data_IF_940803350117
#
_entry.id   IF_940803350117
#
_cell.length_a   1.000
_cell.length_b   1.000
_cell.length_c   1.000
_cell.angle_alpha   90.00
_cell.angle_beta   90.00
_cell.angle_gamma   90.00
#
_symmetry.space_group_name_H-M   'P 1'
#
loop_
_entity.id
_entity.type
_entity.pdbx_description
1 polymer ?
#
# COMPACT_ATOMS: atom_id res chain seq x y z
N UNK A 1 15.25 36.26 -14.46
CA UNK A 1 13.42 35.79 -14.23
C UNK A 1 13.62 34.33 -14.57
N UNK A 2 13.95 33.70 -15.22
CA UNK A 2 13.94 31.82 -15.39
C UNK A 2 14.42 31.66 -13.59
N UNK A 3 15.02 31.75 -12.79
CA UNK A 3 14.81 31.29 -11.81
C UNK A 3 13.69 31.25 -10.68
N UNK A 4 13.04 32.27 -10.81
CA UNK A 4 11.74 32.80 -10.09
C UNK A 4 10.58 32.62 -10.51
N UNK A 5 10.32 32.20 -11.81
CA UNK A 5 9.12 31.71 -12.71
C UNK A 5 9.43 30.06 -12.27
N UNK A 6 10.32 29.39 -12.54
CA UNK A 6 10.29 27.75 -11.86
C UNK A 6 10.06 27.90 -10.66
N UNK A 7 10.35 28.84 -9.38
CA UNK A 7 9.75 28.42 -8.47
C UNK A 7 8.11 28.71 -7.99
N UNK A 8 7.17 29.33 -9.29
CA UNK A 8 6.36 29.66 -8.86
C UNK A 8 5.41 29.02 -9.78
N UNK A 9 6.37 28.61 -11.18
CA UNK A 9 5.52 26.91 -11.56
C UNK A 9 6.80 25.95 -11.73
N UNK A 10 6.74 25.23 -11.15
CA UNK A 10 7.41 24.24 -11.35
C UNK A 10 7.14 23.33 -12.35
N UNK A 11 8.28 22.66 -13.40
CA UNK A 11 7.79 22.34 -14.68
C UNK A 11 7.02 20.63 -14.63
N UNK A 12 7.50 20.00 -12.95
CA UNK A 12 7.10 19.05 -12.53
C UNK A 12 5.62 19.29 -11.48
N UNK A 13 4.13 18.48 -11.81
CA UNK A 13 3.72 18.87 -10.78
C UNK A 13 4.09 17.59 -9.78
N UNK A 14 4.17 17.70 -8.39
CA UNK A 14 4.64 17.26 -7.21
C UNK A 14 3.16 16.19 -6.89
N UNK A 15 2.29 16.38 -6.90
CA UNK A 15 1.14 15.67 -6.84
C UNK A 15 0.66 14.59 -7.97
N UNK A 16 1.26 14.81 -9.09
CA UNK A 16 1.72 13.56 -10.18
C UNK A 16 2.05 13.34 -9.90
N UNK A 17 3.49 13.71 -9.42
CA UNK A 17 5.20 12.80 -9.21
C UNK A 17 4.43 11.34 -7.58
N UNK A 18 3.50 12.24 -6.86
CA UNK A 18 3.05 11.35 -5.84
C UNK A 18 1.81 10.69 -6.62
N UNK A 19 1.15 10.55 -7.31
CA UNK A 19 0.30 9.71 -7.67
C UNK A 19 0.89 9.24 -8.54
N UNK A 20 2.01 8.98 -9.56
CA UNK A 20 2.58 7.89 -10.10
C UNK A 20 3.37 7.22 -8.81
N UNK A 21 3.38 7.55 -8.12
CA UNK A 21 4.45 6.79 -7.07
C UNK A 21 3.27 5.90 -6.60
N UNK A 22 1.97 6.30 -6.12
CA UNK A 22 1.16 5.62 -5.81
C UNK A 22 1.01 4.12 -6.74
N UNK A 23 1.35 4.20 -8.11
CA UNK A 23 0.78 3.68 -9.07
C UNK A 23 2.00 2.59 -9.15
N UNK A 24 3.07 2.73 -9.06
CA UNK A 24 4.04 1.84 -8.73
C UNK A 24 3.75 0.92 -7.40
N UNK A 25 3.42 1.43 -6.36
CA UNK A 25 2.87 1.04 -5.16
C UNK A 25 1.47 -0.13 -5.45
N UNK A 26 0.59 0.40 -6.82
CA UNK A 26 -0.20 -0.40 -6.71
C UNK A 26 0.23 -1.75 -7.66
N UNK A 27 1.19 -1.77 -8.70
CA UNK A 27 1.79 -2.84 -9.41
C UNK A 27 2.18 -3.57 -8.71
N UNK A 28 2.87 -3.33 -7.59
CA UNK A 28 3.70 -4.11 -6.51
C UNK A 28 2.58 -5.06 -5.47
N UNK A 29 1.57 -4.43 -5.55
CA UNK A 29 0.54 -4.91 -4.61
C UNK A 29 -0.10 -5.74 -5.31
N UNK A 30 -0.24 -5.60 -6.94
CA UNK A 30 -1.33 -7.00 -7.59
C UNK A 30 -0.11 -7.96 -7.73
N UNK A 31 1.05 -7.74 -7.64
CA UNK A 31 2.11 -9.28 -7.32
C UNK A 31 1.35 -10.29 -5.36
N UNK A 32 0.91 -9.46 -4.87
CA UNK A 32 0.83 -10.28 -3.83
C UNK A 32 -0.34 -11.34 -3.44
N UNK A 33 -1.35 -11.44 -4.06
CA UNK A 33 -2.01 -12.52 -4.57
C UNK A 33 -1.32 -13.71 -4.96
N UNK A 34 -1.07 -13.40 -6.43
CA UNK A 34 -0.50 -14.30 -7.43
C UNK A 34 0.83 -14.68 -6.80
N UNK A 35 1.72 -14.35 -6.02
CA UNK A 35 3.05 -14.81 -5.21
C UNK A 35 2.53 -15.95 -4.32
N UNK A 36 1.37 -15.06 -3.27
CA UNK A 36 1.17 -15.92 -2.10
C UNK A 36 0.71 -17.16 -3.09
N UNK A 37 -0.20 -17.47 -3.95
CA UNK A 37 -0.84 -18.45 -4.58
C UNK A 37 0.40 -19.32 -5.17
N UNK A 38 1.16 -19.47 -5.47
CA UNK A 38 2.66 -19.83 -5.71
C UNK A 38 2.96 -20.30 -5.14
N UNK A 39 3.50 -19.74 -4.14
CA UNK A 39 4.24 -20.25 -3.11
C UNK A 39 3.13 -21.16 -2.24
N UNK A 40 2.42 -21.55 -2.12
CA UNK A 40 1.10 -22.34 -1.16
C UNK A 40 1.21 -23.37 -2.50
N UNK A 41 1.63 -23.29 -3.67
CA UNK A 41 1.53 -24.51 -4.07
C UNK A 41 3.19 -25.04 -4.48
N UNK A 42 4.03 -24.42 -4.12
CA UNK A 42 5.64 -24.80 -4.02
C UNK A 42 5.97 -24.33 -5.33
N UNK A 43 5.41 -23.30 -5.98
CA UNK A 43 5.79 -23.28 -7.62
C UNK A 43 6.83 -21.88 -7.14
N UNK A 44 7.83 -21.73 -8.29
CA UNK A 44 8.85 -20.64 -8.05
C UNK A 44 7.98 -18.83 -7.75
N UNK A 45 8.34 -18.19 -7.01
CA UNK A 45 8.03 -16.63 -6.81
C UNK A 45 9.34 -16.15 -7.07
N UNK A 46 10.43 -16.39 -7.23
CA UNK A 46 11.55 -15.44 -7.39
C UNK A 46 11.65 -14.26 -8.53
N UNK A 47 10.50 -14.81 -10.02
CA UNK A 47 10.69 -13.82 -10.56
C UNK A 47 9.82 -12.60 -10.53
N UNK A 48 8.68 -12.91 -9.51
CA UNK A 48 7.50 -11.83 -8.85
C UNK A 48 8.19 -11.09 -8.04
N UNK A 49 9.38 -11.83 -6.95
CA UNK A 49 10.25 -10.90 -5.81
C UNK A 49 10.91 -9.64 -7.05
N UNK A 50 11.38 -10.40 -7.40
CA UNK A 50 12.41 -9.53 -8.46
C UNK A 50 11.63 -8.27 -9.23
N UNK A 51 10.61 -8.53 -9.77
CA UNK A 51 9.82 -7.48 -10.25
C UNK A 51 9.52 -6.58 -9.57
N UNK A 52 8.99 -6.83 -8.16
CA UNK A 52 8.55 -6.26 -6.98
C UNK A 52 9.54 -5.29 -6.42
N UNK A 53 10.89 -5.72 -6.42
CA UNK A 53 12.25 -5.35 -5.67
C UNK A 53 12.71 -3.88 -7.14
N UNK A 54 12.41 -4.17 -7.91
CA UNK A 54 12.60 -3.24 -9.30
C UNK A 54 11.62 -2.23 -9.38
N UNK A 55 10.14 -2.46 -8.68
CA UNK A 55 9.29 -1.70 -8.50
C UNK A 55 9.26 -0.77 -7.26
N UNK A 56 10.46 -1.37 -6.47
CA UNK A 56 10.48 -0.57 -5.18
C UNK A 56 11.95 0.31 -5.27
N UNK A 57 12.65 -0.01 -5.66
CA UNK A 57 13.47 0.74 -6.44
C UNK A 57 13.45 2.11 -7.24
N UNK A 58 12.83 1.62 -8.21
CA UNK A 58 11.68 2.73 -8.81
C UNK A 58 10.99 4.01 -8.22
N UNK A 59 10.36 3.45 -7.24
CA UNK A 59 9.61 3.96 -5.97
C UNK A 59 10.25 5.26 -5.01
N UNK A 60 11.47 4.31 -4.55
CA UNK A 60 12.50 5.33 -4.17
C UNK A 60 13.27 6.27 -4.24
N UNK A 61 13.58 6.12 -5.80
CA UNK A 61 13.70 7.36 -6.79
C UNK A 61 13.28 8.43 -6.88
N UNK A 62 11.93 8.16 -7.20
CA UNK A 62 10.63 8.89 -7.20
C UNK A 62 10.37 9.59 -5.97
N UNK A 63 10.79 8.68 -4.64
CA UNK A 63 10.40 9.44 -3.84
C UNK A 63 11.10 10.69 -3.40
N UNK A 64 12.82 10.64 -3.89
CA UNK A 64 13.71 11.77 -3.61
C UNK A 64 13.16 12.66 -4.59
N UNK A 65 12.78 12.23 -5.74
CA UNK A 65 12.35 13.38 -6.66
C UNK A 65 11.49 14.07 -6.23
N UNK A 66 10.67 13.80 -5.78
CA UNK A 66 9.07 14.31 -5.41
C UNK A 66 9.76 15.51 -3.97
N UNK A 67 10.45 14.99 -3.04
CA UNK A 67 10.94 15.60 -1.89
C UNK A 67 12.02 17.13 -2.85
N UNK A 68 12.76 16.63 -3.95
CA UNK A 68 13.68 17.81 -4.45
C UNK A 68 12.09 18.17 -5.07
N UNK A 69 11.68 18.22 -5.43
CA UNK A 69 10.75 19.00 -6.51
C UNK A 69 9.94 19.90 -5.49
N UNK A 70 9.53 19.33 -4.26
CA UNK A 70 8.24 19.85 -3.34
C UNK A 70 9.05 20.96 -2.33
N UNK A 71 10.68 20.44 -2.08
CA UNK A 71 11.15 21.80 -1.44
C UNK A 71 11.37 22.64 -1.86
N UNK A 72 11.31 22.88 -3.24
CA UNK A 72 11.47 24.78 -4.20
C UNK A 72 10.50 24.88 -4.61
N UNK A 73 9.43 24.25 -3.91
CA UNK A 73 8.02 25.35 -3.56
C UNK A 73 8.00 26.48 -3.36
N UNK A 74 7.61 27.72 -3.51
CA UNK A 74 7.22 28.97 -2.47
C UNK A 74 5.60 28.80 -1.75
N UNK A 75 5.21 28.29 -2.59
CA UNK A 75 4.18 28.30 -2.15
C UNK A 75 2.61 26.66 -2.20
N UNK A 76 1.97 26.35 -1.53
CA UNK A 76 1.75 25.06 -1.53
C UNK A 76 -0.09 25.01 -1.67
N UNK A 77 -0.72 24.14 -2.04
CA UNK A 77 -1.80 23.95 -1.76
C UNK A 77 -2.59 23.61 -0.34
N UNK A 78 -1.78 22.62 0.24
CA UNK A 78 -2.29 22.35 1.91
C UNK A 78 -0.37 22.26 2.32
N UNK A 79 -0.68 21.52 3.72
CA UNK A 79 0.65 21.65 4.17
C UNK A 79 1.53 20.60 3.96
N UNK A 80 3.31 21.19 3.91
CA UNK A 80 3.81 20.28 3.30
C UNK A 80 4.36 18.90 4.16
N UNK A 81 3.98 18.98 5.96
CA UNK A 81 3.67 17.85 6.42
C UNK A 81 2.68 16.61 6.07
N UNK A 82 1.21 17.52 5.81
CA UNK A 82 0.81 16.00 4.91
C UNK A 82 1.23 15.61 3.93
N UNK A 83 2.05 16.24 2.53
CA UNK A 83 2.26 15.84 1.77
C UNK A 83 3.62 14.75 2.43
N UNK A 84 4.34 15.11 2.77
CA UNK A 84 5.69 14.02 3.35
C UNK A 84 4.98 13.28 4.42
N UNK A 85 4.02 13.35 5.18
CA UNK A 85 3.60 11.86 5.88
C UNK A 85 2.74 10.90 4.43
N UNK A 86 1.69 11.47 3.52
CA UNK A 86 1.61 10.61 2.59
C UNK A 86 2.55 10.07 1.61
N UNK A 87 3.51 10.52 1.25
CA UNK A 87 4.53 9.81 0.42
C UNK A 87 5.67 8.79 1.78
N UNK A 88 5.43 9.05 2.60
CA UNK A 88 5.93 8.56 4.12
C UNK A 88 5.19 6.99 3.78
N UNK A 89 4.11 6.98 4.24
CA UNK A 89 2.91 5.87 4.17
C UNK A 89 3.51 5.33 2.25
N UNK A 90 2.95 5.81 1.94
CA UNK A 90 2.81 4.85 0.39
C UNK A 90 4.54 4.23 0.23
N UNK A 91 5.41 4.87 0.69
CA UNK A 91 6.36 4.24 0.73
C UNK A 91 6.40 2.78 1.61
N UNK A 92 6.23 3.32 2.54
CA UNK A 92 6.04 1.83 3.90
C UNK A 92 5.27 1.03 3.33
N UNK A 93 4.12 1.86 2.41
CA UNK A 93 3.35 0.24 1.41
C UNK A 93 4.11 -0.64 0.95
N UNK A 94 4.73 0.41 -0.29
CA UNK A 94 5.90 -1.20 -1.15
C UNK A 94 6.95 -1.50 -0.24
N UNK A 95 7.64 -0.77 0.74
CA UNK A 95 8.48 -1.60 1.32
C UNK A 95 8.07 -3.17 1.68
N UNK A 96 6.76 -2.99 2.84
CA UNK A 96 6.55 -4.33 3.27
C UNK A 96 5.50 -5.32 1.99
N UNK A 97 5.53 -4.75 0.88
CA UNK A 97 5.29 -5.79 -0.31
C UNK A 97 6.37 -6.41 -0.62
N UNK A 98 7.37 -5.82 -0.89
CA UNK A 98 8.84 -6.00 -1.30
C UNK A 98 9.53 -7.17 -0.17
N UNK A 99 8.95 -6.96 1.09
CA UNK A 99 9.62 -7.51 2.00
C UNK A 99 8.74 -8.82 2.07
N UNK A 100 7.78 -8.23 1.92
CA UNK A 100 6.46 -10.18 1.93
C UNK A 100 6.88 -11.17 1.10
N UNK A 101 7.06 -10.28 -0.01
CA UNK A 101 7.57 -11.24 -1.87
C UNK A 101 8.99 -11.67 -1.05
N UNK A 102 10.19 -10.95 -0.57
CA UNK A 102 11.55 -12.10 -0.41
C UNK A 102 11.25 -12.84 0.89
N UNK A 103 10.23 -12.55 1.75
CA UNK A 103 9.54 -13.82 2.83
C UNK A 103 9.18 -15.05 2.23
N UNK A 104 8.44 -14.82 0.83
CA UNK A 104 7.80 -16.26 0.17
C UNK A 104 9.12 -16.96 -0.07
N UNK A 105 10.35 -16.10 -0.79
CA UNK A 105 11.18 -16.82 -1.26
C UNK A 105 12.54 -17.89 -0.26
N UNK A 106 12.10 -17.69 0.87
CA UNK A 106 13.46 -17.91 1.77
C UNK A 106 12.57 -18.88 2.73
N UNK A 107 11.23 -19.60 2.43
CA UNK A 107 10.64 -20.63 3.20
C UNK A 107 10.00 -21.45 2.46
N UNK A 108 9.96 -22.92 2.84
CA UNK A 108 8.80 -23.74 2.38
C UNK A 108 8.27 -25.00 3.32
N UNK A 109 6.87 -24.95 3.24
CA UNK A 109 6.12 -26.01 4.24
C UNK A 109 6.65 -27.22 3.79
N UNK A 110 7.03 -27.78 4.68
CA UNK A 110 7.34 -29.62 4.52
C UNK A 110 5.78 -30.34 4.30
N UNK A 111 5.10 -29.70 4.50
CA UNK A 111 3.50 -30.22 4.43
C UNK A 111 2.81 -29.35 4.18
N UNK A 112 1.84 -29.79 3.11
CA UNK A 112 0.91 -28.83 2.69
C UNK A 112 -0.13 -28.49 3.75
N UNK A 113 -0.72 -27.15 3.54
CA UNK A 113 -1.19 -26.53 4.99
C UNK A 113 -2.62 -26.94 4.80
N UNK A 114 -3.69 -26.79 5.87
CA UNK A 114 -5.36 -26.98 6.04
C UNK A 114 -5.60 -26.13 4.66
N UNK A 115 -6.64 -26.52 3.74
CA UNK A 115 -7.09 -25.80 2.90
C UNK A 115 -8.10 -24.22 3.64
N UNK A 116 -8.43 -24.13 5.01
CA UNK A 116 -9.24 -23.35 5.35
C UNK A 116 -8.26 -22.64 5.22
N UNK A 117 -7.09 -22.71 6.13
CA UNK A 117 -5.92 -21.72 6.60
C UNK A 117 -5.34 -21.52 5.20
N UNK A 118 -5.26 -22.06 3.67
CA UNK A 118 -5.02 -21.59 2.58
C UNK A 118 -5.72 -20.59 2.40
N UNK A 119 -7.12 -20.84 2.23
CA UNK A 119 -8.31 -19.91 1.48
C UNK A 119 -8.07 -18.68 3.04
N UNK A 120 -7.89 -18.44 3.86
CA UNK A 120 -8.03 -17.07 4.46
C UNK A 120 -6.93 -16.63 4.41
N UNK A 121 -5.19 -17.01 3.99
CA UNK A 121 -4.28 -15.94 4.10
C UNK A 121 -5.22 -15.84 2.38
N UNK A 122 -5.07 -16.42 1.55
CA UNK A 122 -5.34 -15.50 0.00
C UNK A 122 -6.64 -14.90 0.19
N UNK A 123 -7.45 -14.84 1.01
CA UNK A 123 -8.33 -13.55 1.42
C UNK A 123 -7.92 -12.47 1.94
N UNK A 124 -6.96 -12.78 2.92
CA UNK A 124 -6.55 -11.49 3.18
C UNK A 124 -5.29 -11.49 2.43
N UNK A 125 -4.72 -11.37 1.22
CA UNK A 125 -3.96 -11.14 0.06
C UNK A 125 -4.79 -10.56 -0.80
N UNK A 126 -5.76 -10.48 -1.09
CA UNK A 126 -6.52 -10.05 -2.18
C UNK A 126 -7.53 -8.48 -1.81
N UNK A 127 -7.76 -8.62 0.28
CA UNK A 127 -8.34 -7.68 0.93
C UNK A 127 -7.33 -6.57 0.93
N UNK A 128 -5.95 -6.87 1.44
CA UNK A 128 -4.53 -5.93 0.92
C UNK A 128 -4.68 -5.50 0.15
N UNK A 129 -4.30 -5.98 -1.16
CA UNK A 129 -4.47 -5.32 -2.69
C UNK A 129 -5.24 -4.03 -2.29
N UNK A 130 -6.58 -4.40 -2.04
CA UNK A 130 -7.88 -3.61 -2.80
C UNK A 130 -7.80 -2.60 -1.82
N UNK A 131 -7.28 -2.48 -0.45
CA UNK A 131 -6.77 -1.68 0.29
C UNK A 131 -6.10 -0.86 -0.21
N UNK A 132 -5.15 -1.05 -1.07
CA UNK A 132 -3.49 -0.53 -1.61
C UNK A 132 -4.91 0.50 -3.04
N UNK A 133 -5.19 -0.17 -3.43
CA UNK A 133 -5.90 0.31 -4.81
C UNK A 133 -6.76 1.29 -4.73
N UNK A 134 -7.53 1.35 -2.87
CA UNK A 134 -8.51 2.32 -2.40
C UNK A 134 -7.25 3.88 -2.15
N UNK A 135 -6.18 3.16 -1.47
CA UNK A 135 -5.22 4.65 -1.41
C UNK A 135 -4.81 5.11 -2.33
N UNK A 136 -4.55 4.37 -3.50
CA UNK A 136 -4.95 4.70 -4.89
C UNK A 136 -5.32 5.69 -5.67
N UNK A 137 -6.65 5.61 -5.49
CA UNK A 137 -7.61 6.19 -5.83
C UNK A 137 -7.81 7.45 -4.85
N UNK A 138 -7.71 7.37 -3.61
CA UNK A 138 -8.10 8.58 -2.96
C UNK A 138 -6.97 9.86 -3.36
N UNK A 139 -5.52 9.35 -3.52
CA UNK A 139 -4.24 10.22 -4.28
C UNK A 139 -4.82 10.65 -5.28
N UNK A 140 -5.46 9.89 -6.04
CA UNK A 140 -5.67 10.47 -7.55
C UNK A 140 -7.09 11.57 -7.15
N UNK A 141 -7.89 11.70 -6.15
CA UNK A 141 -8.93 12.30 -5.74
C UNK A 141 -8.06 13.67 -5.36
N UNK A 142 -7.14 13.27 -4.54
CA UNK A 142 -6.43 14.72 -4.08
C UNK A 142 -6.23 15.34 -5.09
N UNK A 143 -5.30 15.14 -6.56
CA UNK A 143 -4.77 15.47 -7.84
C UNK A 143 -5.89 16.10 -8.20
N UNK A 144 -7.16 15.30 -8.21
CA UNK A 144 -8.05 16.24 -9.28
C UNK A 144 -9.00 17.41 -8.36
N UNK A 145 -8.96 17.48 -6.99
CA UNK A 145 -9.08 18.42 -6.34
C UNK A 145 -8.56 19.25 -6.00
N UNK A 146 -7.06 19.51 -6.06
CA UNK A 146 -6.41 20.60 -6.88
C UNK A 146 -6.36 21.01 -7.74
N UNK A 147 -6.33 20.34 -9.05
CA UNK A 147 -6.48 20.48 -10.52
C UNK A 147 -8.16 21.11 -10.73
N UNK A 148 -8.96 20.80 -9.74
CA UNK A 148 -10.47 21.91 -9.77
C UNK A 148 -9.85 23.20 -8.88
N UNK A 149 -9.76 23.50 -8.14
CA UNK A 149 -9.42 24.54 -7.74
C UNK A 149 -10.34 24.24 -6.37
N UNK A 150 -10.46 22.98 -6.00
CA UNK A 150 -11.17 22.69 -4.43
C UNK A 150 -12.80 22.69 -5.20
N UNK A 151 -13.35 22.69 -6.25
CA UNK A 151 -14.87 22.61 -6.57
C UNK A 151 -15.59 21.26 -5.75
N UNK A 152 -16.92 22.02 -5.32
CA UNK A 152 -17.54 21.13 -4.37
C UNK A 152 -18.24 20.16 -4.98
N UNK A 153 -18.29 20.08 -6.05
CA UNK A 153 -18.69 18.59 -6.77
C UNK A 153 -17.89 17.58 -6.53
N UNK A 154 -16.39 18.14 -6.52
CA UNK A 154 -15.30 16.63 -6.36
C UNK A 154 -15.08 16.51 -4.69
N UNK A 155 -15.44 17.28 -3.92
CA UNK A 155 -15.52 17.12 -2.78
C UNK A 155 -17.12 16.23 -2.43
N UNK A 156 -18.10 15.64 -3.01
CA UNK A 156 -19.14 15.10 -2.32
C UNK A 156 -18.96 13.44 -3.45
N UNK A 157 -17.90 13.45 -3.84
CA UNK A 157 -17.27 12.05 -4.70
C UNK A 157 -16.38 11.44 -3.15
N UNK A 158 -15.51 12.72 -2.56
CA UNK A 158 -14.71 12.09 -1.73
C UNK A 158 -15.62 11.19 -0.86
N UNK A 159 -16.75 11.87 -0.11
CA UNK A 159 -17.79 11.15 0.79
C UNK A 159 -18.30 10.00 0.67
N UNK A 160 -18.35 9.92 -0.02
CA UNK A 160 -18.55 8.23 -0.57
C UNK A 160 -17.71 6.94 -0.99
N UNK A 161 -16.42 7.52 -1.06
CA UNK A 161 -15.35 6.97 -0.51
C UNK A 161 -15.48 6.47 0.58
N UNK A 162 -14.93 7.31 1.58
CA UNK A 162 -15.02 7.37 2.88
C UNK A 162 -15.91 6.41 3.50
N UNK A 163 -16.85 6.24 3.27
CA UNK A 163 -17.74 4.99 3.95
C UNK A 163 -17.38 3.25 3.61
N UNK A 164 -16.30 3.84 2.20
CA UNK A 164 -16.25 2.42 1.96
C UNK A 164 -14.53 1.99 2.83
N UNK A 165 -13.91 2.67 2.91
CA UNK A 165 -12.81 2.71 3.98
C UNK A 165 -13.35 1.96 5.66
N UNK A 166 -14.03 2.74 6.30
CA UNK A 166 -14.53 1.90 7.43
C UNK A 166 -14.80 1.18 7.35
N UNK A 167 -16.01 0.54 6.37
CA UNK A 167 -16.31 -0.93 6.21
C UNK A 167 -15.07 -2.08 6.01
N UNK A 168 -14.60 -1.28 4.96
CA UNK A 168 -13.27 -2.32 4.68
C UNK A 168 -12.21 -2.53 5.87
N UNK A 169 -11.95 -1.77 6.61
CA UNK A 169 -10.90 -1.54 7.38
C UNK A 169 -11.59 -2.61 9.06
N UNK A 170 -12.15 -2.21 9.20
CA UNK A 170 -13.52 -3.70 10.13
C UNK A 170 -13.98 -5.21 9.55
N UNK A 171 -13.10 -5.41 8.42
CA UNK A 171 -13.23 -6.47 7.30
C UNK A 171 -11.91 -7.18 7.59
N UNK A 172 -10.71 -5.93 7.36
CA UNK A 172 -9.32 -6.71 7.48
C UNK A 172 -8.82 -6.68 8.88
N UNK A 173 -9.54 -6.16 9.59
CA UNK A 173 -9.18 -6.23 11.22
C UNK A 173 -9.61 -7.94 11.74
N UNK A 174 -10.60 -7.89 11.26
CA UNK A 174 -11.67 -9.14 11.64
C UNK A 174 -10.93 -10.57 11.03
N UNK A 175 -10.69 -10.33 9.93
CA UNK A 175 -10.34 -11.70 9.22
C UNK A 175 -8.93 -11.75 9.73
N UNK A 176 -7.86 -10.76 9.60
CA UNK A 176 -6.40 -11.05 10.51
C UNK A 176 -6.74 -11.56 12.04
N UNK A 177 -7.09 -10.98 12.93
CA UNK A 177 -7.40 -11.76 14.04
C UNK A 177 -8.12 -13.38 14.08
N UNK A 178 -9.38 -13.70 13.02
CA UNK A 178 -9.55 -14.65 12.32
C UNK A 178 -8.69 -16.00 12.73
N UNK A 179 -7.31 -15.32 11.69
CA UNK A 179 -6.70 -16.26 10.94
C UNK A 179 -5.45 -15.91 11.70
N UNK A 180 -5.14 -15.29 12.62
CA UNK A 180 -3.87 -15.48 13.83
C UNK A 180 -4.54 -16.73 15.14
N UNK A 181 -6.09 -16.50 15.30
CA UNK A 181 -6.65 -17.60 15.77
C UNK A 181 -6.49 -18.87 15.68
N UNK A 182 -6.72 -18.94 13.82
CA UNK A 182 -6.42 -20.10 13.15
C UNK A 182 -5.23 -20.64 13.32
N UNK A 183 -4.01 -19.91 12.67
CA UNK A 183 -2.87 -20.24 12.97
C UNK A 183 -1.98 -20.75 14.51
N UNK A 184 -2.76 -20.12 15.63
CA UNK A 184 -2.35 -20.62 16.66
C UNK A 184 -3.18 -21.73 17.46
N UNK A 185 -4.60 -22.26 17.04
CA UNK A 185 -5.16 -23.23 17.17
C UNK A 185 -4.62 -24.47 16.59
N UNK A 186 -3.78 -24.40 15.34
CA UNK A 186 -3.17 -25.51 15.18
C UNK A 186 -1.58 -25.50 15.54
N UNK A 187 -0.95 -25.45 16.74
CA UNK A 187 -0.04 -25.54 17.46
C UNK A 187 0.34 -27.18 17.87
N UNK A 188 -0.86 -27.89 17.38
CA UNK A 188 -0.43 -29.23 18.14
C UNK A 188 0.30 -29.98 16.72
N UNK A 189 -0.21 -29.48 15.51
CA UNK A 189 -0.19 -29.80 14.20
C UNK A 189 0.18 -29.73 13.19
N UNK A 190 1.39 -27.96 13.27
CA UNK A 190 1.90 -27.30 12.84
C UNK A 190 3.44 -27.58 13.53
N UNK A 191 4.52 -27.40 12.61
CA UNK A 191 5.93 -27.24 13.43
C UNK A 191 5.92 -25.37 13.97
N UNK A 192 6.14 -25.30 15.05
CA UNK A 192 6.39 -24.03 15.72
C UNK A 192 6.73 -23.12 14.98
N UNK A 193 7.97 -23.18 13.88
CA UNK A 193 8.81 -22.45 12.93
C UNK A 193 7.54 -22.33 11.89
N UNK A 194 6.95 -22.91 11.45
CA UNK A 194 5.59 -22.78 10.29
C UNK A 194 4.92 -21.44 11.04
N UNK A 195 4.37 -21.84 12.12
CA UNK A 195 3.61 -20.55 13.13
C UNK A 195 4.25 -19.69 13.26
N UNK A 196 5.45 -19.36 13.68
CA UNK A 196 6.22 -18.37 13.79
C UNK A 196 6.18 -17.22 12.04
N UNK A 197 6.46 -18.30 11.38
CA UNK A 197 6.44 -17.72 9.86
C UNK A 197 5.42 -17.63 9.36
N UNK A 198 4.19 -18.11 9.54
CA UNK A 198 3.00 -17.33 9.03
C UNK A 198 2.22 -16.46 9.43
N UNK A 199 2.79 -16.20 10.93
CA UNK A 199 2.02 -14.93 11.67
C UNK A 199 3.34 -13.71 10.76
N UNK A 200 4.49 -13.90 10.95
CA UNK A 200 5.17 -12.93 10.20
C UNK A 200 4.70 -12.61 8.79
N UNK A 201 3.88 -13.37 8.15
CA UNK A 201 3.54 -12.91 6.86
C UNK A 201 2.03 -12.14 7.01
N UNK A 202 1.29 -12.96 7.75
CA UNK A 202 0.41 -12.29 8.04
C UNK A 202 0.30 -10.98 8.52
N UNK A 203 1.40 -10.61 9.44
CA UNK A 203 2.05 -8.75 9.68
C UNK A 203 2.56 -8.02 8.66
N UNK A 204 3.53 -8.67 8.02
CA UNK A 204 3.80 -7.90 6.73
C UNK A 204 2.52 -7.58 5.58
N UNK A 205 1.24 -8.62 5.58
CA UNK A 205 0.19 -7.68 4.68
C UNK A 205 -0.50 -6.69 5.51
N UNK A 206 -0.77 -7.13 7.08
CA UNK A 206 -1.76 -6.03 7.83
C UNK A 206 -0.97 -4.85 7.53
N UNK A 207 0.23 -4.76 7.97
CA UNK A 207 1.33 -3.94 7.70
C UNK A 207 0.89 -2.44 6.85
N UNK A 208 1.05 -3.50 5.30
CA UNK A 208 0.87 -2.77 3.82
C UNK A 208 -0.28 -2.02 3.66
N UNK A 209 -1.60 -2.98 4.80
CA UNK A 209 -3.03 -2.67 4.37
C UNK A 209 -3.06 -1.20 5.26
N UNK A 210 -2.54 -0.73 6.66
CA UNK A 210 -2.15 -0.05 7.38
C UNK A 210 -2.16 1.19 7.07
N UNK A 211 -0.76 1.18 5.90
CA UNK A 211 -0.47 2.01 5.91
C UNK A 211 -0.70 2.86 4.58
N UNK A 212 -1.40 1.71 3.58
CA UNK A 212 -2.28 2.05 2.95
C UNK A 212 -3.92 3.27 3.40
N UNK A 213 -4.09 2.45 4.71
CA UNK A 213 -5.65 3.43 5.06
C UNK A 213 -5.05 4.61 5.53
N UNK A 214 -3.65 4.58 6.12
CA UNK A 214 -3.14 6.11 6.89
C UNK A 214 -3.21 7.04 5.73
N UNK A 215 -2.83 6.97 4.29
CA UNK A 215 -2.92 7.92 3.52
C UNK A 215 -4.10 8.02 2.74
N UNK A 216 -4.70 7.20 2.72
CA UNK A 216 -6.41 7.37 2.18
C UNK A 216 -7.23 8.51 3.80
N UNK A 217 -6.37 7.93 5.06
CA UNK A 217 -7.29 8.92 6.23
C UNK A 217 -6.83 10.30 5.84
N UNK A 218 -5.34 10.48 5.06
CA UNK A 218 -4.74 11.77 5.42
C UNK A 218 -4.95 12.59 3.98
N UNK A 219 -5.44 11.98 3.04
CA UNK A 219 -6.26 12.63 2.09
C UNK A 219 -7.53 13.38 2.56
N UNK A 220 -8.48 12.78 2.92
CA UNK A 220 -9.72 13.07 3.78
C UNK A 220 -9.52 14.12 4.32
N UNK A 221 -8.37 14.09 5.41
CA UNK A 221 -8.25 14.87 6.35
C UNK A 221 -8.17 16.98 5.27
N UNK A 222 -7.38 16.53 4.54
CA UNK A 222 -7.09 17.65 3.69
C UNK A 222 -8.08 17.86 2.55
N UNK A 223 -9.30 17.13 2.30
CA UNK A 223 -10.21 17.18 1.28
C UNK A 223 -11.43 17.63 2.25
N UNK A 224 -11.36 17.79 3.51
CA UNK A 224 -12.33 17.99 4.51
C UNK A 224 -11.84 19.58 5.41
N UNK A 225 -10.93 19.75 5.01
CA UNK A 225 -10.45 21.20 5.49
C UNK A 225 -10.79 22.70 4.46
#
# INVERSE_FOLDING_TARGET
>A
MTRFLGKLFPQESPLKLLYEHARLVEKSAEQIPVALGKFLRHEPVEDLAQLVDKLEDEADEMKVRIREVYSKLKFVYFDRVDLLLILHDQDAVIDAVDDFLKMLCIYKFDKPLPKELTDMLLELAERVQDAIKFMVESVHELLKLVESSFSPVVVGEENALTQKVESDESGTDRLSLALAKKIFSLKNVLHPVDIMYLEKLTRLLTRAADHAENVAEKVRMIAKS
#
